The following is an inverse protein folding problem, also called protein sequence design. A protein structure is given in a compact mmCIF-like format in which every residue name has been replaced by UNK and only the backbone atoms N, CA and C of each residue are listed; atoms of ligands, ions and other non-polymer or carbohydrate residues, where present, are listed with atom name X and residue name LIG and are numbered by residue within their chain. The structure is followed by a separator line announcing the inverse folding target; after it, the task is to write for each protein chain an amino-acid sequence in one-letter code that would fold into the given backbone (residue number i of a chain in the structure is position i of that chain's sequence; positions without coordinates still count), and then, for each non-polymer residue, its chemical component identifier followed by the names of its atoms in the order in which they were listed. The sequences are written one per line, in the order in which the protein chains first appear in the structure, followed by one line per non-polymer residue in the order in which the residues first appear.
data_IF_722332017463
#
_entry.id   IF_722332017463
#
_cell.length_a   1.000
_cell.length_b   1.000
_cell.length_c   1.000
_cell.angle_alpha   90.00
_cell.angle_beta   90.00
_cell.angle_gamma   90.00
#
_symmetry.space_group_name_H-M   'P 1'
#
loop_
_entity.id
_entity.type
_entity.pdbx_description
1 polymer ?
#
# COMPACT_ATOMS: atom_id res chain seq x y z
N UNK A 1 -12.48 61.02 -13.60
CA UNK A 1 -12.53 60.05 -13.79
C UNK A 1 -11.96 59.49 -13.43
N UNK A 2 -12.44 58.31 -12.42
CA UNK A 2 -11.71 56.73 -11.87
C UNK A 2 -10.06 56.76 -12.14
N UNK A 3 -9.42 56.62 -10.98
CA UNK A 3 -8.56 56.43 -10.36
C UNK A 3 -8.43 54.36 -10.26
N UNK A 4 -7.48 54.01 -10.62
CA UNK A 4 -7.35 52.73 -10.14
C UNK A 4 -5.60 52.55 -9.96
N UNK A 5 -6.22 52.05 -8.90
CA UNK A 5 -4.84 51.45 -8.19
C UNK A 5 -4.22 49.98 -8.53
N UNK A 6 -3.12 49.70 -7.52
CA UNK A 6 -2.87 47.86 -8.29
C UNK A 6 -3.68 47.25 -7.41
N UNK A 7 -3.73 46.31 -8.18
CA UNK A 7 -4.55 44.56 -7.47
C UNK A 7 -3.46 44.10 -5.97
N UNK A 8 -4.57 43.68 -4.92
CA UNK A 8 -4.19 43.27 -4.05
C UNK A 8 -3.19 41.89 -4.57
N UNK A 9 -2.41 41.84 -3.54
CA UNK A 9 -1.93 40.62 -2.63
C UNK A 9 -2.16 39.60 -1.67
N UNK A 10 -2.89 38.69 -1.97
CA UNK A 10 -2.96 37.69 -0.86
C UNK A 10 -3.74 36.47 -1.38
N UNK A 11 -3.60 34.67 -1.67
CA UNK A 11 -3.75 34.41 -0.39
C UNK A 11 -3.03 32.89 -0.24
N UNK A 12 -2.35 32.63 0.44
CA UNK A 12 -1.75 31.15 1.07
C UNK A 12 -2.21 30.30 -0.25
N UNK A 13 -0.71 29.68 -0.01
CA UNK A 13 -0.46 28.16 -0.16
C UNK A 13 -0.50 27.39 1.06
N UNK A 14 -1.44 26.56 1.40
CA UNK A 14 -1.86 25.69 2.31
C UNK A 14 -0.59 24.62 2.08
N UNK A 15 0.57 24.94 2.42
CA UNK A 15 1.30 23.60 2.69
C UNK A 15 0.93 23.06 3.95
N UNK A 16 0.82 21.32 3.48
CA UNK A 16 0.19 20.39 4.58
C UNK A 16 1.34 19.88 4.91
N UNK A 17 2.15 20.85 6.02
CA UNK A 17 3.18 19.95 6.73
C UNK A 17 2.44 19.17 7.49
N UNK A 18 2.77 17.50 7.67
CA UNK A 18 2.27 16.31 8.20
C UNK A 18 3.40 16.49 9.36
N UNK A 19 2.91 17.14 10.39
CA UNK A 19 4.21 16.75 11.62
C UNK A 19 4.26 15.54 11.78
N UNK A 20 5.57 15.56 11.99
CA UNK A 20 6.07 13.95 12.42
C UNK A 20 5.46 13.72 13.59
N UNK A 21 5.25 12.60 14.08
CA UNK A 21 5.00 11.39 15.00
C UNK A 21 6.41 11.51 15.88
N UNK A 22 7.21 12.28 16.44
CA UNK A 22 7.79 11.51 17.34
C UNK A 22 7.43 10.24 18.39
N UNK A 23 7.96 9.35 17.58
CA UNK A 23 8.01 8.02 18.12
C UNK A 23 8.78 7.84 19.67
N UNK A 24 9.37 8.24 20.36
CA UNK A 24 10.10 8.26 21.45
C UNK A 24 9.95 6.84 21.71
N UNK A 25 11.35 6.29 21.80
CA UNK A 25 12.03 4.87 21.92
C UNK A 25 11.58 4.64 23.52
N UNK A 26 10.80 3.55 23.88
CA UNK A 26 11.07 3.20 25.37
C UNK A 26 11.54 1.70 25.31
N UNK A 27 12.97 1.55 25.09
CA UNK A 27 13.55 0.49 25.89
C UNK A 27 13.27 0.19 27.13
N UNK A 28 12.78 -1.30 27.16
CA UNK A 28 12.92 -2.52 28.24
C UNK A 28 13.86 -3.78 28.49
N UNK A 29 14.85 -4.13 28.91
CA UNK A 29 15.71 -4.94 29.53
C UNK A 29 15.61 -6.34 29.37
N UNK A 30 14.73 -6.99 28.53
CA UNK A 30 13.99 -8.35 28.37
C UNK A 30 13.83 -9.19 27.59
N UNK A 31 14.22 -8.15 25.94
CA UNK A 31 14.66 -9.83 25.14
C UNK A 31 12.77 -10.01 24.27
N UNK A 32 12.05 -9.44 24.89
CA UNK A 32 10.69 -9.56 24.25
C UNK A 32 9.94 -8.82 23.74
N UNK A 33 10.13 -9.18 22.03
CA UNK A 33 9.66 -7.91 20.75
C UNK A 33 8.20 -8.39 21.33
N UNK A 34 7.67 -7.73 22.28
CA UNK A 34 6.14 -6.80 22.34
C UNK A 34 5.85 -6.66 20.73
N UNK A 35 5.27 -7.06 19.55
CA UNK A 35 4.97 -6.32 18.30
C UNK A 35 3.52 -5.86 19.09
N UNK A 36 3.57 -4.63 19.82
CA UNK A 36 2.24 -4.48 20.20
C UNK A 36 1.49 -3.84 18.73
N UNK A 37 0.59 -4.17 19.25
CA UNK A 37 -1.13 -3.60 19.14
C UNK A 37 -0.89 -2.40 17.80
N UNK A 38 -0.21 -1.42 17.62
CA UNK A 38 0.08 -0.53 16.62
C UNK A 38 -0.10 -1.14 15.15
N UNK A 39 0.56 -1.97 14.72
CA UNK A 39 0.58 -2.69 13.64
C UNK A 39 -1.09 -3.20 13.12
N UNK A 40 -1.59 -3.62 13.84
CA UNK A 40 -3.09 -3.97 13.41
C UNK A 40 -4.19 -2.70 13.56
N UNK A 41 -3.76 -1.28 13.88
CA UNK A 41 -4.33 -0.21 13.75
C UNK A 41 -3.85 0.71 12.42
N UNK A 42 -2.51 0.10 11.61
CA UNK A 42 -1.89 0.69 10.61
C UNK A 42 -2.37 -0.13 9.50
N UNK A 43 -3.31 -1.47 9.51
CA UNK A 43 -3.71 -2.24 9.18
C UNK A 43 -2.41 -3.05 7.96
N UNK A 44 -1.27 -3.22 8.71
CA UNK A 44 -0.68 -4.03 8.52
C UNK A 44 -0.35 -5.08 8.64
N UNK A 45 0.29 -6.23 8.54
CA UNK A 45 0.18 -7.64 9.26
C UNK A 45 1.09 -7.92 9.76
N UNK A 46 1.10 -8.55 11.44
CA UNK A 46 1.68 -8.38 12.35
C UNK A 46 3.09 -9.04 11.40
N UNK A 47 4.32 -9.14 12.14
CA UNK A 47 5.49 -9.54 11.67
C UNK A 47 6.08 -9.13 10.48
N UNK A 48 5.29 -7.91 9.72
CA UNK A 48 5.45 -7.74 8.03
C UNK A 48 5.51 -6.24 8.59
N UNK A 49 6.44 -5.51 7.74
CA UNK A 49 6.46 -3.92 7.22
C UNK A 49 5.91 -3.48 5.46
N UNK A 50 5.61 -4.33 5.10
CA UNK A 50 4.88 -4.14 3.31
C UNK A 50 3.55 -4.88 3.50
N UNK A 51 2.90 -5.91 4.08
CA UNK A 51 1.68 -5.79 4.00
C UNK A 51 0.53 -5.75 4.68
N UNK A 52 0.07 -4.42 3.56
CA UNK A 52 -1.23 -4.37 4.14
C UNK A 52 -0.89 -2.94 3.15
N UNK A 53 -1.69 -1.68 3.70
CA UNK A 53 -2.06 -0.29 3.10
C UNK A 53 -1.45 0.33 3.20
N UNK A 54 -0.01 0.53 2.25
CA UNK A 54 0.83 1.37 2.08
C UNK A 54 2.13 0.44 2.97
N UNK A 55 3.60 1.13 3.61
CA UNK A 55 4.48 0.09 4.34
C UNK A 55 4.80 0.93 5.08
N UNK A 56 5.13 0.16 6.24
CA UNK A 56 6.28 0.63 7.44
C UNK A 56 7.76 0.78 6.90
N UNK A 57 8.15 -0.24 5.98
CA UNK A 57 9.65 0.19 5.92
C UNK A 57 10.17 1.36 5.67
N UNK A 58 11.65 1.89 6.43
CA UNK A 58 12.14 2.79 6.06
C UNK A 58 13.22 2.83 5.11
N UNK A 59 13.52 1.88 4.65
CA UNK A 59 14.64 1.19 3.08
C UNK A 59 14.19 -0.14 2.53
N UNK A 60 14.29 0.16 1.60
CA UNK A 60 13.83 -1.30 0.63
C UNK A 60 14.12 -3.02 1.11
N UNK A 61 15.51 -2.74 2.07
CA UNK A 61 15.72 -3.87 2.91
C UNK A 61 15.16 -3.84 4.38
N UNK A 62 14.34 -2.73 4.89
CA UNK A 62 13.66 -3.17 5.89
C UNK A 62 12.84 -4.15 5.91
N UNK A 63 12.76 -5.25 6.68
CA UNK A 63 11.76 -6.09 6.46
C UNK A 63 11.08 -6.93 7.82
N UNK A 64 9.83 -6.75 8.27
CA UNK A 64 9.79 -7.42 9.32
C UNK A 64 10.36 -8.90 10.05
N UNK A 65 9.93 -9.48 10.90
CA UNK A 65 10.33 -10.77 11.20
C UNK A 65 9.65 -11.89 10.37
N UNK A 66 8.55 -12.16 9.79
CA UNK A 66 7.77 -12.85 8.49
C UNK A 66 8.45 -12.55 6.91
N UNK A 67 10.49 -13.12 7.03
CA UNK A 67 11.09 -12.35 6.06
C UNK A 67 10.78 -12.79 4.64
N UNK A 68 9.61 -13.93 4.43
CA UNK A 68 9.68 -14.59 3.02
C UNK A 68 8.30 -14.03 2.72
N UNK A 69 7.08 -13.79 3.97
CA UNK A 69 5.77 -13.08 3.45
C UNK A 69 6.09 -12.08 3.20
N UNK A 70 6.25 -11.11 3.65
CA UNK A 70 7.32 -9.71 3.59
C UNK A 70 8.11 -9.36 2.75
N UNK A 71 8.92 -9.87 2.08
CA UNK A 71 9.30 -10.19 0.07
C UNK A 71 8.26 -10.18 -0.64
N UNK A 72 7.01 -10.90 -0.94
CA UNK A 72 5.98 -10.83 -1.35
C UNK A 72 5.28 -9.97 -1.13
N UNK A 73 4.62 -8.90 -0.27
CA UNK A 73 4.27 -7.66 -0.19
C UNK A 73 5.11 -6.99 -0.71
N UNK A 74 6.15 -6.39 -0.42
CA UNK A 74 7.15 -5.30 -0.94
C UNK A 74 7.21 -5.66 -2.24
N UNK A 75 7.84 -6.92 -3.08
CA UNK A 75 7.79 -6.55 -4.38
C UNK A 75 6.36 -6.36 -5.21
N UNK A 76 4.95 -6.69 -4.68
CA UNK A 76 3.99 -7.00 -5.13
C UNK A 76 3.64 -4.89 -4.47
N UNK A 77 4.01 -4.32 -3.67
CA UNK A 77 3.85 -2.81 -3.17
C UNK A 77 4.69 -1.82 -4.90
N UNK A 78 5.90 -2.60 -4.62
CA UNK A 78 6.61 -1.95 -5.87
C UNK A 78 6.52 -2.01 -7.12
N UNK A 79 5.26 -2.93 -7.40
CA UNK A 79 4.50 -2.64 -9.04
C UNK A 79 4.96 -1.93 -9.42
N UNK A 80 5.50 -1.77 -10.72
CA UNK A 80 5.87 -0.63 -12.11
C UNK A 80 4.53 -0.07 -12.21
N UNK A 81 3.66 -1.13 -12.26
CA UNK A 81 2.20 -0.68 -13.03
C UNK A 81 1.29 -0.46 -11.71
N UNK A 82 0.85 -0.02 -11.95
CA UNK A 82 -0.23 0.12 -10.77
C UNK A 82 -1.10 1.30 -10.23
N UNK A 83 -2.52 1.45 -10.21
CA UNK A 83 -3.35 2.77 -9.81
C UNK A 83 -3.01 3.17 -8.23
N UNK A 84 -3.24 3.89 -7.92
CA UNK A 84 -3.21 4.07 -6.30
C UNK A 84 -4.53 4.44 -6.09
N UNK A 85 -4.90 4.48 -4.32
CA UNK A 85 -6.25 5.19 -3.77
C UNK A 85 -6.47 6.06 -4.71
N UNK A 86 -7.64 6.11 -5.15
CA UNK A 86 -8.16 7.59 -5.36
C UNK A 86 -7.48 8.34 -6.85
N UNK A 87 -6.33 7.45 -7.06
CA UNK A 87 -5.78 8.45 -8.23
C UNK A 87 -6.63 8.25 -9.47
N UNK A 88 -5.67 9.07 -10.48
CA UNK A 88 -6.13 8.42 -12.03
C UNK A 88 -4.60 8.21 -12.68
N UNK A 89 -4.37 6.88 -13.20
CA UNK A 89 -3.20 6.53 -14.41
C UNK A 89 -4.33 5.93 -15.45
N UNK A 90 -3.40 5.98 -16.66
CA UNK A 90 -3.59 5.14 -17.24
C UNK A 90 -4.85 6.00 -18.04
N UNK A 91 -5.47 6.52 -17.83
CA UNK A 91 -6.81 7.19 -18.13
C UNK A 91 -8.17 6.36 -17.44
N UNK A 92 -7.37 5.88 -16.45
CA UNK A 92 -8.75 5.27 -15.33
C UNK A 92 -8.52 5.66 -14.35
N UNK A 93 -9.84 5.84 -13.44
CA UNK A 93 -9.48 6.15 -12.17
C UNK A 93 -9.73 5.31 -10.89
N UNK A 94 -9.09 5.56 -10.00
CA UNK A 94 -9.34 4.56 -9.18
C UNK A 94 -10.09 4.62 -7.98
N UNK A 95 -11.14 4.51 -7.65
CA UNK A 95 -12.31 5.10 -7.18
C UNK A 95 -12.07 4.23 -5.70
N UNK A 96 -11.27 3.15 -5.54
CA UNK A 96 -11.29 2.16 -3.87
C UNK A 96 -10.05 3.33 -2.98
N UNK A 97 -10.46 2.58 -1.84
CA UNK A 97 -9.08 2.98 -0.64
C UNK A 97 -7.96 2.32 -0.86
N UNK A 98 -7.82 1.31 -2.11
CA UNK A 98 -7.13 0.48 -1.98
C UNK A 98 -6.31 0.58 -3.73
N UNK A 99 -4.79 0.18 -3.27
CA UNK A 99 -3.86 0.47 -4.73
C UNK A 99 -4.55 -0.90 -5.22
N UNK A 100 -4.51 -0.46 -7.19
CA UNK A 100 -5.01 -1.82 -7.74
C UNK A 100 -3.57 -1.84 -9.00
N UNK A 101 -2.79 -2.83 -8.66
CA UNK A 101 -1.52 -3.38 -9.14
C UNK A 101 -1.69 -4.09 -10.15
N UNK A 102 -0.80 -4.08 -11.13
CA UNK A 102 -0.97 -4.89 -12.50
C UNK A 102 -1.69 -6.67 -12.31
N UNK A 103 -1.90 -7.37 -13.53
CA UNK A 103 -2.19 -8.34 -13.51
C UNK A 103 -1.12 -9.54 -13.42
N UNK A 104 -0.34 -9.15 -13.85
CA UNK A 104 0.88 -10.20 -13.42
C UNK A 104 1.29 -9.59 -12.08
N UNK A 105 1.33 -8.47 -11.76
CA UNK A 105 1.94 -8.60 -10.01
C UNK A 105 1.29 -9.43 -9.19
N UNK A 106 -0.12 -9.19 -9.48
CA UNK A 106 -1.03 -9.96 -8.30
C UNK A 106 -1.15 -11.32 -8.92
N UNK A 107 -0.81 -11.97 -10.05
CA UNK A 107 -0.26 -13.32 -10.12
C UNK A 107 0.37 -13.64 -9.07
N UNK A 108 1.80 -12.97 -9.24
CA UNK A 108 3.32 -13.37 -8.51
C UNK A 108 2.91 -13.50 -7.17
N UNK A 109 2.57 -12.30 -6.78
CA UNK A 109 1.83 -12.17 -5.52
C UNK A 109 1.39 -13.24 -4.71
N UNK A 110 0.45 -13.91 -5.84
CA UNK A 110 -0.42 -15.12 -5.55
C UNK A 110 0.20 -16.55 -5.09
N UNK A 111 1.24 -16.20 -6.12
CA UNK A 111 2.25 -17.57 -5.68
C UNK A 111 3.25 -17.79 -4.91
N UNK A 112 3.62 -16.40 -4.65
CA UNK A 112 4.42 -15.67 -3.61
C UNK A 112 4.29 -16.75 -1.92
N UNK A 113 2.53 -16.40 -1.99
CA UNK A 113 2.04 -16.00 -0.78
C UNK A 113 2.03 -17.93 -0.55
N UNK A 114 1.12 -18.89 -1.55
CA UNK A 114 1.50 -19.94 -1.35
C UNK A 114 2.71 -20.79 -1.30
N UNK A 115 3.69 -20.15 -1.93
CA UNK A 115 5.41 -20.62 -1.62
C UNK A 115 5.48 -20.40 -0.04
N UNK A 116 5.27 -19.28 0.43
CA UNK A 116 5.51 -18.59 1.82
C UNK A 116 5.39 -19.70 2.62
N UNK A 117 4.32 -20.49 2.55
CA UNK A 117 3.38 -21.84 3.28
C UNK A 117 3.57 -21.47 4.87
N UNK A 118 2.76 -20.17 5.24
CA UNK A 118 3.00 -19.41 6.24
C UNK A 118 1.38 -18.90 7.05
N UNK A 119 0.86 -18.99 7.26
CA UNK A 119 -0.72 -19.23 8.30
C UNK A 119 -1.10 -17.49 8.28
N UNK A 120 -0.08 -16.54 8.20
CA UNK A 120 -0.23 -15.08 8.03
C UNK A 120 -0.49 -15.09 6.76
N UNK A 121 0.11 -15.68 5.40
CA UNK A 121 0.39 -15.46 4.06
C UNK A 121 -1.04 -16.27 3.66
N UNK A 122 -1.11 -17.50 3.53
CA UNK A 122 -2.81 -17.71 3.70
C UNK A 122 -3.92 -16.42 3.90
N UNK A 123 -3.90 -16.04 5.09
CA UNK A 123 -5.12 -15.07 5.81
C UNK A 123 -4.61 -13.94 5.05
N UNK A 124 -3.65 -13.51 3.88
CA UNK A 124 -3.30 -12.15 3.38
C UNK A 124 -3.65 -12.71 2.14
N UNK A 125 -3.47 -13.85 1.22
CA UNK A 125 -4.05 -14.84 0.09
C UNK A 125 -5.54 -14.98 -0.24
N UNK A 126 -5.91 -14.93 1.21
CA UNK A 126 -8.08 -15.20 1.20
C UNK A 126 -8.19 -13.59 1.36
N UNK A 127 -7.68 -12.62 2.42
CA UNK A 127 -8.53 -11.25 2.48
C UNK A 127 -8.22 -10.73 1.10
N UNK A 128 -6.78 -10.42 0.41
CA UNK A 128 -7.07 -9.74 -1.05
C UNK A 128 -7.45 -10.43 -2.43
N UNK A 129 -7.11 -11.71 -2.63
CA UNK A 129 -8.06 -12.40 -3.75
C UNK A 129 -9.55 -12.80 -3.74
N UNK A 130 -10.48 -13.41 -2.19
CA UNK A 130 -11.11 -13.96 -1.84
C UNK A 130 -12.24 -12.94 -1.07
N UNK A 131 -11.69 -12.18 -0.49
CA UNK A 131 -13.15 -11.26 0.51
C UNK A 131 -12.93 -10.35 -0.28
N UNK A 132 -11.65 -9.16 -0.68
CA UNK A 132 -11.54 -7.53 -1.17
C UNK A 132 -11.71 -7.98 -2.40
N UNK A 133 -11.45 -9.31 -2.80
CA UNK A 133 -11.24 -9.47 -4.74
C UNK A 133 -11.01 -8.28 -5.43
N UNK A 134 -9.48 -7.95 -5.12
CA UNK A 134 -9.09 -6.38 -5.75
C UNK A 134 -8.84 -6.68 -7.27
N UNK A 135 -9.23 -5.66 -7.89
CA UNK A 135 -9.52 -5.91 -9.22
C UNK A 135 -7.69 -5.42 -9.77
N UNK A 136 -7.18 -6.02 -10.60
CA UNK A 136 -6.11 -6.01 -10.79
C UNK A 136 -6.07 -4.67 -12.40
N UNK A 137 -5.17 -4.25 -12.77
CA UNK A 137 -4.96 -3.27 -14.05
C UNK A 137 -4.78 -4.53 -15.08
N UNK A 138 -4.84 -4.20 -16.14
CA UNK A 138 -4.92 -5.46 -17.23
C UNK A 138 -5.25 -3.94 -18.73
N UNK A 139 -4.46 -4.41 -20.04
CA UNK A 139 -4.62 -4.36 -21.25
C UNK A 139 -5.65 -4.93 -22.27
N UNK A 140 -6.94 -4.31 -22.23
CA UNK A 140 -7.70 -4.91 -23.38
C UNK A 140 -7.87 -3.74 -24.72
N UNK A 141 -8.14 -4.84 -25.85
CA UNK A 141 -7.73 -3.97 -27.10
C UNK A 141 -7.36 -2.10 -26.99
N UNK A 142 -5.85 -2.46 -26.50
CA UNK A 142 -5.12 -1.49 -26.57
C UNK A 142 -5.90 -0.25 -25.38
N UNK A 143 -6.44 -0.73 -24.32
CA UNK A 143 -7.76 0.07 -23.75
C UNK A 143 -6.88 -0.58 -22.04
N UNK A 144 -6.44 0.46 -21.76
CA UNK A 144 -6.40 -0.19 -19.35
C UNK A 144 -7.90 0.07 -18.87
N UNK A 145 -8.15 -0.90 -18.29
CA UNK A 145 -9.16 -1.95 -17.76
C UNK A 145 -8.85 -2.53 -16.32
N UNK A 146 -9.65 -2.01 -15.51
CA UNK A 146 -10.02 -3.20 -14.13
C UNK A 146 -10.31 -4.81 -14.28
N UNK A 147 -9.77 -5.68 -14.32
CA UNK A 147 -10.12 -6.94 -14.13
C UNK A 147 -10.39 -7.44 -13.13
N UNK A 148 -11.77 -7.79 -12.61
CA UNK A 148 -11.40 -8.56 -11.14
C UNK A 148 -10.59 -10.23 -11.34
N UNK A 149 -9.89 -10.51 -10.33
CA UNK A 149 -9.43 -11.76 -10.04
C UNK A 149 -9.64 -12.97 -10.06
N UNK A 150 -9.32 -13.48 -10.76
CA UNK A 150 -10.35 -15.13 -10.75
C UNK A 150 -10.54 -16.02 -9.48
N UNK A 151 -11.33 -17.00 -9.65
CA UNK A 151 -11.57 -17.41 -8.75
C UNK A 151 -10.32 -18.54 -7.87
N UNK A 152 -9.60 -18.84 -7.32
CA UNK A 152 -8.74 -19.68 -6.63
C UNK A 152 -8.82 -20.73 -6.14
#
# INVERSE_FOLDING_TARGET
MRSVGPSPSESGEVRLHTRGVDGGKEMNSNGVQTTTSSSLYSGILPGTKWCGSGDLASTYFDLGSEVKLDMCCRTHDLCPSKVRSYATRYNITNDSMYTKSHCICDKTFYNCLKKANHSTGDLMGTLYFNILRVPCVDERNGKTVFKLPPSY
#
